data_IF_043473138916
#
_entry.id   IF_043473138916
#
_cell.length_a   1.000
_cell.length_b   1.000
_cell.length_c   1.000
_cell.angle_alpha   90.00
_cell.angle_beta   90.00
_cell.angle_gamma   90.00
#
_symmetry.space_group_name_H-M   'P 1'
#
loop_
_entity.id
_entity.type
_entity.pdbx_description
1 polymer ?
#
# COMPACT_ATOMS: atom_id res chain seq x y z
N UNK A 1 8.34 8.73 -38.09
CA UNK A 1 7.37 9.08 -37.29
C UNK A 1 7.68 8.27 -35.31
N UNK A 2 8.68 9.39 -34.45
CA UNK A 2 8.04 8.62 -33.31
C UNK A 2 7.36 8.44 -32.39
N UNK A 3 6.77 7.21 -32.24
CA UNK A 3 5.66 7.09 -31.20
C UNK A 3 5.69 7.24 -30.35
N UNK A 4 5.47 8.05 -29.19
CA UNK A 4 5.67 8.62 -27.96
C UNK A 4 4.38 7.77 -26.66
N UNK A 5 5.41 6.43 -26.62
CA UNK A 5 4.38 5.83 -25.31
C UNK A 5 4.89 6.55 -24.07
N UNK A 6 5.17 7.87 -23.52
CA UNK A 6 4.76 8.57 -22.85
C UNK A 6 3.94 8.05 -21.65
N UNK A 7 2.32 7.91 -21.92
CA UNK A 7 1.38 8.27 -21.11
C UNK A 7 0.96 6.26 -21.05
N UNK A 8 1.64 5.67 -22.12
CA UNK A 8 1.67 3.98 -21.26
C UNK A 8 2.72 3.85 -20.88
N UNK A 9 3.79 4.68 -20.60
CA UNK A 9 5.23 4.10 -19.78
C UNK A 9 4.49 4.55 -18.54
N UNK A 10 4.23 6.07 -18.47
CA UNK A 10 3.49 6.26 -17.21
C UNK A 10 2.63 5.39 -16.33
N UNK A 11 1.63 5.34 -17.19
CA UNK A 11 0.59 3.87 -16.76
C UNK A 11 1.52 2.21 -16.11
N UNK A 12 2.61 2.07 -17.31
CA UNK A 12 3.27 0.97 -16.53
C UNK A 12 4.26 0.82 -15.36
N UNK A 13 4.77 1.86 -14.93
CA UNK A 13 5.48 2.62 -13.90
C UNK A 13 4.79 2.33 -12.93
N UNK A 14 3.59 2.86 -12.78
CA UNK A 14 2.23 2.97 -11.93
C UNK A 14 1.97 1.74 -10.96
N UNK A 15 1.64 0.97 -12.19
CA UNK A 15 1.10 -0.70 -12.35
C UNK A 15 2.48 -1.43 -11.68
N UNK A 16 3.85 -1.45 -11.97
CA UNK A 16 5.13 -2.12 -11.40
C UNK A 16 4.80 -1.80 -10.11
N UNK A 17 5.00 -0.43 -9.75
CA UNK A 17 4.95 -0.15 -8.09
C UNK A 17 4.04 -0.38 -6.81
N UNK A 18 2.98 -0.29 -7.81
CA UNK A 18 1.54 -1.10 -7.51
C UNK A 18 1.73 -2.48 -6.92
N UNK A 19 2.12 -3.51 -8.08
CA UNK A 19 2.87 -4.63 -7.73
C UNK A 19 3.44 -5.01 -6.25
N UNK A 20 4.76 -4.52 -7.07
CA UNK A 20 5.70 -4.58 -5.62
C UNK A 20 5.03 -4.69 -4.34
N UNK A 21 4.46 -3.46 -3.93
CA UNK A 21 3.43 -3.06 -3.00
C UNK A 21 2.53 -4.01 -2.76
N UNK A 22 2.18 -5.24 -3.44
CA UNK A 22 1.17 -5.92 -3.48
C UNK A 22 1.94 -7.29 -2.80
N UNK A 23 3.22 -7.52 -3.44
CA UNK A 23 3.98 -8.24 -3.02
C UNK A 23 4.31 -8.05 -1.34
N UNK A 24 4.62 -6.74 -0.45
CA UNK A 24 5.13 -6.47 0.13
C UNK A 24 4.00 -7.17 1.39
N UNK A 25 2.92 -6.28 1.21
CA UNK A 25 1.51 -7.43 1.63
C UNK A 25 1.55 -8.97 1.75
N UNK A 26 1.69 -9.49 0.56
CA UNK A 26 1.74 -11.08 0.50
C UNK A 26 2.72 -11.50 1.19
N UNK A 27 3.70 -11.19 1.51
CA UNK A 27 4.61 -11.36 2.13
C UNK A 27 4.59 -11.44 3.38
N UNK A 28 4.64 -10.15 4.06
CA UNK A 28 3.91 -9.85 5.12
C UNK A 28 3.24 -10.83 5.99
N UNK A 29 2.03 -10.60 5.39
CA UNK A 29 0.66 -11.50 5.60
C UNK A 29 0.98 -12.95 6.06
N UNK A 30 2.00 -13.30 4.79
CA UNK A 30 2.19 -14.81 4.56
C UNK A 30 2.79 -15.19 5.97
N UNK A 31 3.81 -14.41 5.96
CA UNK A 31 4.93 -14.29 7.72
C UNK A 31 4.34 -14.84 8.50
N UNK A 32 3.62 -13.84 8.45
CA UNK A 32 2.44 -13.79 9.93
C UNK A 32 1.48 -15.19 10.23
N UNK A 33 0.85 -15.57 9.24
CA UNK A 33 0.23 -16.93 8.78
C UNK A 33 1.20 -17.86 9.06
N UNK A 34 2.16 -18.18 9.05
CA UNK A 34 3.47 -19.23 9.27
C UNK A 34 3.61 -19.08 10.05
N UNK A 35 3.85 -17.98 10.82
CA UNK A 35 4.07 -18.13 12.04
C UNK A 35 3.24 -18.24 13.20
N UNK A 36 2.04 -17.96 12.64
CA UNK A 36 1.44 -18.20 13.57
C UNK A 36 0.90 -16.64 14.91
N UNK A 37 1.43 -15.66 14.15
CA UNK A 37 1.38 -14.51 15.05
C UNK A 37 0.19 -14.14 15.25
N UNK A 38 -0.50 -13.99 16.66
CA UNK A 38 -1.26 -13.26 17.11
C UNK A 38 -1.03 -11.91 17.63
N UNK A 39 -2.28 -11.32 18.26
CA UNK A 39 -2.17 -10.17 18.93
C UNK A 39 -0.98 -9.90 20.02
N UNK A 40 -0.92 -11.22 20.59
CA UNK A 40 0.20 -10.56 21.73
C UNK A 40 1.64 -11.19 21.27
N UNK A 41 2.51 -11.63 20.29
CA UNK A 41 3.31 -11.83 19.36
C UNK A 41 3.71 -10.20 19.27
N UNK A 42 5.48 -10.17 19.83
CA UNK A 42 5.90 -8.51 19.41
C UNK A 42 6.12 -8.22 17.74
N UNK A 43 5.93 -8.94 16.74
CA UNK A 43 5.76 -8.71 15.47
C UNK A 43 4.28 -8.88 15.12
N UNK A 44 3.80 -8.58 15.58
CA UNK A 44 2.27 -8.51 15.18
C UNK A 44 2.22 -6.94 14.92
N UNK A 45 2.40 -6.17 15.26
CA UNK A 45 1.93 -5.12 15.23
C UNK A 45 2.37 -4.10 13.79
N UNK A 46 4.28 -4.69 14.17
CA UNK A 46 5.19 -4.01 12.88
C UNK A 46 4.36 -4.62 11.41
N UNK A 47 4.22 -6.28 11.53
CA UNK A 47 3.99 -6.60 10.06
C UNK A 47 2.75 -5.91 10.19
N UNK A 48 1.58 -6.02 10.79
CA UNK A 48 0.11 -4.90 10.69
C UNK A 48 0.04 -3.96 10.11
N UNK A 49 1.20 -2.70 10.69
CA UNK A 49 1.92 -1.30 9.65
C UNK A 49 2.20 -1.64 8.77
N UNK A 50 3.61 -2.98 8.73
CA UNK A 50 3.70 -3.59 6.86
C UNK A 50 2.97 -3.47 5.87
N UNK A 51 1.72 -4.37 6.30
CA UNK A 51 0.89 -4.81 5.41
C UNK A 51 0.07 -3.79 4.93
N UNK A 52 -0.26 -2.51 5.99
CA UNK A 52 -1.28 -1.40 5.80
C UNK A 52 -0.46 -0.38 4.86
N UNK A 53 0.31 -0.33 5.26
CA UNK A 53 1.39 0.76 4.83
C UNK A 53 2.01 0.62 3.50
N UNK A 54 1.93 -0.69 2.82
CA UNK A 54 2.70 -1.40 1.60
C UNK A 54 0.96 -1.61 0.75
N UNK A 55 0.06 -1.89 1.34
CA UNK A 55 -1.34 -1.89 0.37
C UNK A 55 -1.42 -0.33 0.69
N UNK A 56 -1.64 0.74 2.05
CA UNK A 56 -2.18 1.74 1.01
C UNK A 56 -0.87 2.66 -0.30
N UNK A 57 0.19 2.01 0.17
CA UNK A 57 1.15 2.90 -0.93
C UNK A 57 0.82 2.67 -2.79
N UNK A 58 0.32 1.28 -2.81
CA UNK A 58 -0.83 1.49 -4.00
C UNK A 58 -1.61 2.10 -4.33
N UNK A 59 -2.43 2.63 -3.76
CA UNK A 59 -3.11 2.74 -4.03
C UNK A 59 -3.47 4.92 -3.37
N UNK A 60 -2.05 4.87 -2.70
CA UNK A 60 -2.45 6.74 -3.08
C UNK A 60 -1.31 7.03 -4.06
N UNK A 61 -1.30 8.59 -4.36
CA UNK A 61 -0.59 9.45 -5.66
C UNK A 61 0.69 9.43 -5.67
N UNK A 62 1.06 9.09 -6.19
CA UNK A 62 2.26 8.75 -6.58
C UNK A 62 3.25 10.01 -8.02
N UNK A 63 3.45 10.73 -6.83
CA UNK A 63 4.04 11.97 -7.64
C UNK A 63 5.38 11.72 -8.12
N UNK A 64 5.90 12.28 -9.84
CA UNK A 64 4.69 12.74 -10.32
C UNK A 64 3.77 12.04 -11.48
N UNK A 65 3.65 10.87 -11.49
CA UNK A 65 3.28 9.92 -12.07
C UNK A 65 1.26 9.73 -12.21
N UNK A 66 1.16 10.50 -11.13
CA UNK A 66 -0.21 10.16 -10.57
C UNK A 66 -1.16 9.54 -9.52
N UNK A 67 -1.92 8.27 -9.76
CA UNK A 67 -3.06 7.84 -8.89
C UNK A 67 -3.14 6.72 -10.06
N UNK A 68 -3.41 5.83 -9.48
CA UNK A 68 -4.32 4.40 -10.30
C UNK A 68 -5.68 4.60 -10.62
N UNK A 69 -5.96 3.90 -11.78
CA UNK A 69 -7.75 4.17 -11.99
C UNK A 69 -8.44 3.85 -11.41
N UNK A 70 -9.34 4.06 -10.92
CA UNK A 70 -10.39 2.58 -10.10
C UNK A 70 -10.63 1.74 -10.49
N UNK A 71 -11.08 1.46 -11.79
CA UNK A 71 -10.68 -0.15 -12.15
C UNK A 71 -10.09 -1.17 -10.93
N UNK A 72 -8.99 -0.44 -10.42
CA UNK A 72 -8.18 -1.31 -9.72
C UNK A 72 -8.37 -1.44 -8.27
N UNK A 73 -9.58 -1.29 -7.80
CA UNK A 73 -10.26 -1.18 -6.26
C UNK A 73 -12.22 -1.53 -6.68
N UNK A 74 -12.14 -2.25 -7.81
CA UNK A 74 -13.53 -2.42 -7.70
C UNK A 74 -13.09 -4.35 -7.63
N UNK A 75 -13.84 -4.92 -6.53
CA UNK A 75 -14.07 -6.38 -6.38
C UNK A 75 -15.67 -6.91 -6.94
N UNK A 76 -15.23 -7.91 -7.53
CA UNK A 76 -16.54 -8.64 -7.89
C UNK A 76 -16.95 -9.34 -6.86
N UNK A 77 -15.98 -9.37 -5.84
CA UNK A 77 -16.06 -10.44 -4.29
C UNK A 77 -16.14 -9.82 -3.40
N UNK A 78 -17.45 -10.19 -2.24
CA UNK A 78 -17.53 -9.37 -1.38
C UNK A 78 -16.40 -9.53 0.19
N UNK A 79 -16.05 -10.73 0.04
CA UNK A 79 -14.56 -11.25 1.06
C UNK A 79 -13.81 -10.01 0.52
N UNK A 80 -13.23 -10.00 -0.52
CA UNK A 80 -12.10 -9.12 -1.58
C UNK A 80 -12.35 -7.66 -0.76
N UNK A 81 -13.83 -7.42 -1.38
CA UNK A 81 -14.27 -5.62 -1.47
C UNK A 81 -14.40 -5.36 0.46
N UNK A 82 -14.63 -6.34 1.45
CA UNK A 82 -14.38 -6.05 2.57
C UNK A 82 -13.12 -6.18 3.40
N UNK A 83 -12.46 -7.00 2.48
CA UNK A 83 -10.79 -6.47 3.37
C UNK A 83 -10.04 -5.68 2.27
N UNK A 84 -10.45 -5.11 1.40
CA UNK A 84 -9.92 -3.72 0.92
C UNK A 84 -10.64 -2.50 1.58
N UNK A 85 -12.35 -2.28 2.17
CA UNK A 85 -12.40 -1.30 3.04
C UNK A 85 -11.72 -1.00 4.56
N UNK A 86 -11.77 -2.88 4.75
CA UNK A 86 -10.63 -2.73 6.25
C UNK A 86 -9.47 -2.03 6.27
N UNK A 87 -8.28 -2.55 4.85
CA UNK A 87 -7.24 -1.98 4.86
C UNK A 87 -7.44 -0.41 4.66
N UNK A 88 -8.28 0.07 3.99
CA UNK A 88 -8.40 1.74 3.53
C UNK A 88 -8.75 2.29 4.66
N UNK A 89 -9.18 1.44 5.47
CA UNK A 89 -9.96 2.36 7.09
C UNK A 89 -8.46 2.25 7.78
N UNK A 90 -7.94 1.15 7.93
CA UNK A 90 -6.45 1.33 8.69
C UNK A 90 -5.70 2.39 8.35
N UNK A 91 -5.38 2.21 6.74
CA UNK A 91 -4.37 3.35 6.00
C UNK A 91 -5.05 4.27 6.48
N UNK A 92 -6.35 4.85 6.67
CA UNK A 92 -6.78 6.41 6.56
C UNK A 92 -6.30 6.64 8.17
N UNK A 93 -6.35 6.00 9.55
CA UNK A 93 -6.29 5.90 10.69
C UNK A 93 -4.69 5.67 11.29
N UNK A 94 -4.37 5.45 10.40
CA UNK A 94 -2.85 4.61 11.32
C UNK A 94 -1.98 5.68 10.30
N UNK A 95 -1.89 5.88 9.06
CA UNK A 95 -0.91 6.50 8.10
C UNK A 95 -0.99 7.71 7.73
N UNK A 96 -2.56 8.43 7.40
CA UNK A 96 -2.63 9.45 7.00
C UNK A 96 -2.94 10.58 7.82
N UNK A 97 -3.70 10.51 8.84
CA UNK A 97 -3.85 11.14 10.22
C UNK A 97 -3.65 10.57 10.80
N UNK A 98 -2.49 10.81 12.24
CA UNK A 98 -2.48 10.20 13.56
C UNK A 98 -3.79 10.98 14.16
N UNK A 99 -5.10 10.62 14.86
CA UNK A 99 -6.68 11.95 15.54
C UNK A 99 -5.94 10.77 16.51
N UNK A 100 -6.13 11.98 17.42
CA UNK A 100 -5.80 11.29 19.27
C UNK A 100 -7.13 10.55 19.69
N UNK A 101 -7.86 10.64 18.91
CA UNK A 101 -9.22 9.52 18.79
C UNK A 101 -8.65 7.86 18.89
N UNK A 102 -7.80 7.64 17.98
CA UNK A 102 -7.65 6.83 17.18
C UNK A 102 -6.43 5.77 18.14
N UNK A 103 -5.48 6.27 18.79
CA UNK A 103 -4.45 6.05 20.09
C UNK A 103 -5.08 6.32 21.08
N UNK A 104 -5.38 5.61 22.05
CA UNK A 104 -6.28 5.85 23.30
C UNK A 104 -4.36 5.71 24.11
N UNK A 105 -4.31 6.62 24.63
CA UNK A 105 -3.24 6.75 25.73
C UNK A 105 -3.77 6.37 26.81
N UNK A 106 -3.55 4.80 27.92
CA UNK A 106 -3.68 4.66 29.19
C UNK A 106 -2.64 4.96 29.79
N UNK A 107 -3.42 5.43 30.90
CA UNK A 107 -2.64 5.71 32.30
C UNK A 107 -2.78 4.79 33.16
N UNK A 108 -1.91 3.85 33.63
CA UNK A 108 -1.67 3.50 35.29
C UNK A 108 -1.31 3.64 36.17
N UNK A 109 -1.86 3.87 37.15
CA UNK A 109 -1.78 4.35 38.38
C UNK A 109 -0.93 2.64 39.38
N UNK A 110 -0.10 3.22 39.97
CA UNK A 110 0.98 2.65 41.04
C UNK A 110 -0.46 1.36 41.62
N UNK A 111 0.23 0.20 41.32
CA UNK A 111 -0.40 -1.47 41.89
C UNK A 111 -1.61 -1.83 41.18
N UNK A 112 -1.89 -1.02 39.82
CA UNK A 112 -2.44 -1.58 38.56
C UNK A 112 -2.02 -2.48 37.86
N UNK A 113 -2.98 -3.53 37.45
CA UNK A 113 -2.62 -4.74 35.89
C UNK A 113 -2.80 -3.71 34.89
N UNK A 114 -1.59 -4.34 33.95
CA UNK A 114 -1.17 -3.97 32.97
C UNK A 114 -1.68 -4.86 32.22
N UNK A 115 -1.02 -6.18 32.58
CA UNK A 115 -1.02 -7.26 31.79
C UNK A 115 -0.93 -8.49 32.69
N UNK A 116 -1.12 -9.76 32.17
CA UNK A 116 -1.39 -10.91 33.51
C UNK A 116 -0.65 -11.47 34.32
N UNK A 117 0.99 -10.72 33.88
CA UNK A 117 2.54 -10.69 34.84
C UNK A 117 2.88 -9.56 34.61
N UNK A 118 2.37 -8.33 34.75
CA UNK A 118 2.97 -6.97 34.35
C UNK A 118 1.69 -5.67 35.60
N UNK A 119 2.77 -5.88 36.61
CA UNK A 119 1.66 -4.73 37.57
C UNK A 119 2.83 -3.66 38.20
N UNK A 120 1.68 -2.12 37.45
CA UNK A 120 2.57 -1.22 37.36
C UNK A 120 3.28 -0.70 38.97
N UNK A 121 4.71 -0.27 39.14
CA UNK A 121 5.47 -0.38 40.00
C UNK A 121 5.42 1.23 40.39
N UNK A 122 5.07 2.49 39.31
CA UNK A 122 4.97 3.57 39.58
C UNK A 122 3.58 4.30 38.64
N UNK A 123 3.38 5.72 38.20
CA UNK A 123 2.40 6.10 37.04
C UNK A 123 3.19 5.63 36.49
N UNK A 124 2.53 4.61 34.98
CA UNK A 124 2.77 4.30 33.97
C UNK A 124 2.02 4.52 32.85
N UNK A 125 2.62 4.39 31.27
CA UNK A 125 1.54 4.58 30.21
C UNK A 125 1.62 3.40 29.44
N UNK A 126 0.31 3.36 28.56
CA UNK A 126 0.26 2.16 27.28
C UNK A 126 -0.29 3.54 26.29
N UNK A 127 -0.16 2.82 24.86
CA UNK A 127 -0.68 3.35 23.70
C UNK A 127 -1.87 1.80 23.60
N UNK A 128 -3.06 2.05 23.30
CA UNK A 128 -3.90 0.96 22.67
C UNK A 128 -4.13 1.41 21.13
N UNK A 129 -3.22 -0.07 20.28
CA UNK A 129 -3.76 0.52 18.88
C UNK A 129 -4.66 0.09 18.39
N UNK A 130 -5.73 0.11 17.62
CA UNK A 130 -6.41 -0.32 16.12
C UNK A 130 -5.78 -1.24 15.40
N UNK A 131 -5.97 -2.49 15.52
CA UNK A 131 -5.11 -3.60 14.62
C UNK A 131 -6.22 -4.91 13.91
N UNK A 132 -6.86 -5.13 12.83
CA UNK A 132 -7.67 -6.09 12.40
C UNK A 132 -7.05 -7.34 13.03
N UNK A 133 -8.21 -8.40 13.02
CA UNK A 133 -7.68 -9.27 13.81
C UNK A 133 -6.84 -10.43 12.70
N UNK A 134 -5.95 -11.01 13.46
CA UNK A 134 -5.46 -11.92 12.66
C UNK A 134 -5.96 -13.40 11.67
N UNK A 135 -7.63 -13.30 11.92
CA UNK A 135 -8.27 -14.19 11.22
C UNK A 135 -8.26 -13.45 9.59
N UNK A 136 -8.10 -12.17 9.83
CA UNK A 136 -8.62 -11.56 8.79
C UNK A 136 -7.01 -11.49 7.51
N UNK A 137 -6.24 -12.17 8.38
CA UNK A 137 -5.03 -12.29 7.50
C UNK A 137 -4.90 -13.14 6.08
N UNK A 138 -6.21 -14.18 5.96
CA UNK A 138 -6.00 -14.61 4.64
C UNK A 138 -7.09 -13.96 3.95
N UNK A 139 -7.59 -13.03 4.09
CA UNK A 139 -8.46 -12.53 3.41
C UNK A 139 -7.80 -11.57 2.95
N UNK A 140 -6.61 -11.11 3.15
CA UNK A 140 -5.59 -9.63 3.19
C UNK A 140 -4.65 -10.20 1.85
N UNK A 141 -4.68 -11.52 2.33
CA UNK A 141 -3.07 -12.58 1.29
C UNK A 141 -3.89 -12.78 -0.17
N UNK A 142 -5.17 -12.99 -0.20
CA UNK A 142 -5.93 -13.27 -1.18
C UNK A 142 -6.48 -12.36 -2.08
N UNK A 143 -6.56 -11.24 -1.37
CA UNK A 143 -7.01 -9.72 -1.99
C UNK A 143 -5.73 -9.53 -2.64
N UNK A 144 -4.54 -9.27 -2.07
CA UNK A 144 -3.23 -9.10 -2.48
C UNK A 144 -2.89 -9.98 -4.00
N UNK A 145 -2.61 -11.36 -3.68
CA UNK A 145 -2.97 -11.92 -5.18
C UNK A 145 -3.77 -12.05 -5.84
N UNK A 146 -5.11 -10.97 -5.79
CA UNK A 146 -6.05 -11.31 -6.62
C UNK A 146 -5.45 -9.75 -7.08
N UNK A 147 -5.44 -8.37 -6.75
CA UNK A 147 -4.81 -7.40 -7.12
C UNK A 147 -3.67 -7.49 -8.57
N UNK A 148 -2.53 -8.23 -7.43
CA UNK A 148 -1.30 -8.86 -8.37
C UNK A 148 -1.27 -9.44 -9.26
N UNK A 149 -2.19 -10.76 -9.60
CA UNK A 149 -2.37 -11.06 -11.26
C UNK A 149 -3.73 -10.20 -11.77
N UNK A 150 -4.21 -9.33 -11.26
CA UNK A 150 -4.48 -8.53 -12.58
C UNK A 150 -3.48 -7.57 -13.34
N UNK A 151 -2.76 -6.82 -11.78
CA UNK A 151 -1.67 -5.84 -12.10
C UNK A 151 -0.66 -6.67 -13.31
N UNK A 152 -0.38 -7.77 -13.31
CA UNK A 152 0.76 -8.48 -14.13
C UNK A 152 0.42 -8.79 -15.03
N UNK A 153 -0.78 -9.37 -15.37
CA UNK A 153 -1.89 -9.11 -17.04
C UNK A 153 -1.31 -7.73 -17.66
N UNK A 154 -1.67 -6.77 -17.11
CA UNK A 154 -1.85 -5.72 -17.73
C UNK A 154 -0.39 -5.14 -17.95
N UNK A 155 0.35 -4.81 -16.67
CA UNK A 155 2.01 -4.54 -17.15
C UNK A 155 2.55 -5.75 -18.22
N UNK A 156 2.33 -7.25 -18.18
CA UNK A 156 2.31 -7.73 -19.58
C UNK A 156 2.04 -7.35 -20.87
N UNK A 157 0.73 -6.75 -20.69
CA UNK A 157 0.33 -6.05 -22.17
C UNK A 157 0.57 -4.97 -22.27
N UNK A 158 1.28 -4.31 -21.64
CA UNK A 158 1.79 -2.92 -21.89
C UNK A 158 3.02 -2.91 -22.02
N UNK A 159 3.87 -3.97 -21.52
CA UNK A 159 5.51 -4.01 -22.14
C UNK A 159 5.55 -4.61 -23.38
N UNK A 160 4.10 -5.81 -23.76
CA UNK A 160 4.15 -5.68 -25.15
C UNK A 160 3.77 -4.75 -26.08
N UNK A 161 3.16 -3.75 -25.61
CA UNK A 161 3.07 -2.49 -26.70
C UNK A 161 3.57 -1.69 -26.43
N UNK A 162 4.77 -1.64 -25.52
CA UNK A 162 5.68 -0.88 -26.17
C UNK A 162 7.05 -0.80 -26.37
N UNK A 163 7.13 -1.96 -26.01
CA UNK A 163 9.33 -3.01 -26.38
C UNK A 163 8.71 -4.64 -27.27
N UNK A 164 7.67 -4.58 -28.12
CA UNK A 164 7.19 -5.50 -28.36
C UNK A 164 7.32 -7.12 -27.55
N UNK A 165 7.18 -7.93 -28.18
CA UNK A 165 7.26 -9.34 -27.84
C UNK A 165 8.83 -9.55 -27.44
N UNK A 166 8.91 -10.53 -25.66
CA UNK A 166 10.18 -10.32 -25.44
C UNK A 166 11.08 -9.25 -25.40
N UNK A 167 10.38 -7.73 -25.61
CA UNK A 167 11.64 -6.47 -25.51
C UNK A 167 11.92 -6.57 -26.57
N UNK A 168 11.72 -6.94 -27.59
CA UNK A 168 12.36 -6.98 -28.95
C UNK A 168 13.12 -5.30 -29.22
N UNK A 169 11.89 -4.41 -28.94
CA UNK A 169 12.36 -3.05 -29.13
C UNK A 169 13.06 -2.29 -27.65
N UNK A 170 13.71 -3.23 -26.73
CA UNK A 170 14.84 -2.63 -25.84
C UNK A 170 15.72 -3.17 -25.84
N UNK A 171 16.77 -2.21 -26.17
CA UNK A 171 18.08 -2.42 -26.91
C UNK A 171 19.50 -1.91 -25.41
N UNK A 172 18.58 -1.64 -24.40
CA UNK A 172 19.65 -1.63 -22.81
C UNK A 172 18.58 -1.16 -22.19
N UNK A 173 19.63 -1.84 -20.69
CA UNK A 173 18.90 -1.46 -19.79
C UNK A 173 18.65 0.20 -19.64
N UNK A 174 17.05 0.54 -19.06
CA UNK A 174 16.98 1.67 -19.40
C UNK A 174 15.37 2.35 -18.25
N UNK A 175 15.50 3.19 -17.84
CA UNK A 175 14.77 3.76 -17.30
C UNK A 175 13.03 3.85 -17.63
N UNK A 176 12.22 3.44 -17.40
CA UNK A 176 10.91 3.50 -17.78
C UNK A 176 10.81 4.73 -17.85
N UNK A 177 10.78 5.72 -17.35
CA UNK A 177 10.85 6.78 -17.60
C UNK A 177 11.73 7.76 -17.25
N UNK A 178 12.77 8.71 -17.62
CA UNK A 178 13.88 9.31 -17.64
C UNK A 178 13.46 10.31 -16.74
N UNK A 179 14.58 10.88 -16.15
CA UNK A 179 14.41 12.26 -15.49
C UNK A 179 14.08 13.62 -15.90
N UNK A 180 14.25 13.33 -17.10
CA UNK A 180 13.81 15.06 -17.79
C UNK A 180 12.03 14.85 -17.96
N UNK A 181 11.42 13.39 -17.99
CA UNK A 181 10.29 13.18 -18.50
C UNK A 181 9.81 13.50 -17.13
N UNK A 182 10.18 13.17 -15.84
CA UNK A 182 9.59 13.02 -14.44
C UNK A 182 9.73 14.58 -13.79
N UNK A 183 10.59 15.47 -14.33
CA UNK A 183 10.70 16.98 -14.08
C UNK A 183 9.71 18.10 -15.10
N UNK A 184 9.66 17.66 -16.35
CA UNK A 184 8.53 18.14 -17.26
C UNK A 184 6.77 17.88 -16.72
N UNK A 185 6.56 16.54 -16.37
CA UNK A 185 5.29 15.75 -15.27
C UNK A 185 5.30 17.02 -14.19
N UNK A 186 6.17 17.39 -13.40
CA UNK A 186 5.86 18.04 -11.68
C UNK A 186 5.65 19.25 -12.62
N UNK A 187 6.31 19.94 -13.83
CA UNK A 187 6.56 21.19 -13.99
C UNK A 187 4.86 21.62 -14.95
N UNK A 188 4.35 20.54 -15.50
CA UNK A 188 3.02 20.97 -16.36
C UNK A 188 2.04 20.86 -15.10
N UNK A 189 1.99 20.09 -13.75
CA UNK A 189 0.94 20.00 -13.12
C UNK A 189 1.32 20.97 -11.97
N UNK A 190 2.24 21.81 -11.98
CA UNK A 190 2.44 23.08 -11.33
C UNK A 190 1.58 24.07 -11.44
N UNK A 191 2.08 24.21 -13.33
CA UNK A 191 0.85 24.84 -14.01
C UNK A 191 -0.44 24.76 -13.77
N UNK A 192 -0.89 23.53 -13.76
CA UNK A 192 -2.49 23.44 -13.30
C UNK A 192 -3.20 23.91 -12.39
N UNK A 193 -2.71 23.31 -11.31
CA UNK A 193 -2.84 23.52 -9.52
C UNK A 193 -2.93 25.48 -9.66
N UNK A 194 -2.12 26.28 -10.58
CA UNK A 194 -1.91 27.72 -10.45
C UNK A 194 -3.03 28.27 -11.07
N UNK A 195 -3.80 27.55 -12.29
CA UNK A 195 -5.05 27.94 -12.77
C UNK A 195 -6.05 27.64 -12.30
N UNK A 196 -6.17 26.67 -11.46
CA UNK A 196 -7.68 26.36 -10.73
C UNK A 196 -7.76 27.12 -9.26
N UNK A 197 -6.75 27.69 -9.06
CA UNK A 197 -6.43 28.37 -7.60
C UNK A 197 -6.81 30.41 -7.93
N UNK A 198 -7.26 30.58 -9.26
CA UNK A 198 -7.82 31.77 -9.69
C UNK A 198 -8.69 31.84 -10.05
#
# INVERSE_FOLDING_TARGET
MKIDFLPERIELCKLIIARDSMDGVAEASGLALAMKIDHTHPLYKPLHDTIVSSYGRAFTEMRPLGKLSPKWFRFGDTELEKAHEMLMYYRHKNVSHTEVIESRVLLYPKGAKISKNITATNVQYGVLYQTFAPSELIAVQKLAGNIAGRLIAEIERLMHIIYGENGIYLSEITDVITDTELAQLEASRKKTNKKQSR
#
